data_IF_652366157108
#
_entry.id   IF_652366157108
#
_cell.length_a   1.000
_cell.length_b   1.000
_cell.length_c   1.000
_cell.angle_alpha   90.00
_cell.angle_beta   90.00
_cell.angle_gamma   90.00
#
_symmetry.space_group_name_H-M   'P 1'
#
loop_
_entity.id
_entity.type
_entity.pdbx_description
1 polymer ?
#
# COMPACT_ATOMS: atom_id res chain seq x y z
N UNK A 1 12.90 -12.40 23.58
CA UNK A 1 13.79 -12.38 22.98
C UNK A 1 13.63 -10.08 23.16
N UNK A 2 14.88 -9.79 23.12
CA UNK A 2 14.97 -8.28 22.94
C UNK A 2 13.74 -7.44 22.14
N UNK A 3 13.75 -7.72 20.43
CA UNK A 3 12.55 -7.98 19.64
C UNK A 3 11.34 -7.93 19.92
N UNK A 4 10.99 -8.82 20.49
CA UNK A 4 9.61 -9.61 21.51
C UNK A 4 8.98 -7.92 22.33
N UNK A 5 9.66 -7.73 23.32
CA UNK A 5 9.72 -6.60 24.36
C UNK A 5 9.36 -5.65 23.36
N UNK A 6 10.26 -4.97 22.38
CA UNK A 6 10.03 -3.62 21.91
C UNK A 6 8.70 -3.77 20.75
N UNK A 7 8.96 -5.21 20.09
CA UNK A 7 6.96 -5.24 19.59
C UNK A 7 6.04 -5.07 20.39
N UNK A 8 6.20 -6.00 21.61
CA UNK A 8 5.39 -5.57 22.56
C UNK A 8 5.00 -4.05 23.11
N UNK A 9 5.70 -3.58 23.59
CA UNK A 9 6.06 -2.05 23.93
C UNK A 9 5.29 -1.38 23.05
N UNK A 10 5.73 -1.26 21.60
CA UNK A 10 4.90 -0.50 20.46
C UNK A 10 3.86 -0.82 20.64
N UNK A 11 2.72 -1.81 20.75
CA UNK A 11 1.95 -2.36 20.13
C UNK A 11 0.78 -2.43 21.40
N UNK A 12 0.74 -2.25 22.07
CA UNK A 12 0.25 -2.15 23.74
C UNK A 12 0.13 -0.61 23.94
N UNK A 13 0.88 0.06 23.42
CA UNK A 13 0.80 1.92 23.52
C UNK A 13 -0.57 1.98 23.20
N UNK A 14 -1.16 3.22 24.18
CA UNK A 14 -2.62 3.24 23.92
C UNK A 14 -3.27 2.03 24.18
N UNK A 15 -3.05 0.73 24.11
CA UNK A 15 -4.40 -0.22 24.69
C UNK A 15 -3.99 -0.73 25.61
N UNK A 16 -4.57 -2.12 25.88
CA UNK A 16 -4.79 -3.01 27.35
C UNK A 16 -2.91 -3.89 27.18
N UNK A 17 -2.63 -4.23 28.52
CA UNK A 17 -1.54 -4.81 28.43
C UNK A 17 -1.62 -6.13 27.97
N UNK A 18 -0.60 -6.84 26.94
CA UNK A 18 -1.20 -8.06 26.16
C UNK A 18 -1.62 -8.00 24.52
N UNK A 19 -1.78 -7.04 24.67
CA UNK A 19 -2.54 -6.32 23.19
C UNK A 19 -1.73 -7.02 22.09
N UNK A 20 -0.68 -6.97 22.03
CA UNK A 20 0.31 -7.36 20.76
C UNK A 20 -0.02 -8.59 20.63
N UNK A 21 0.16 -9.68 21.49
CA UNK A 21 -0.46 -11.16 21.06
C UNK A 21 -1.26 -11.18 20.42
N UNK A 22 -2.70 -10.73 20.55
CA UNK A 22 -4.05 -10.43 19.95
C UNK A 22 -4.05 -10.15 18.45
N UNK A 23 -3.26 -8.73 18.28
CA UNK A 23 -2.66 -7.95 16.69
C UNK A 23 -1.79 -9.27 15.79
N UNK A 24 -0.81 -9.71 16.54
CA UNK A 24 -0.33 -10.84 15.88
C UNK A 24 -1.09 -12.06 15.33
N UNK A 25 -1.67 -12.82 16.07
CA UNK A 25 -3.00 -13.88 16.09
C UNK A 25 -3.71 -12.97 14.94
N UNK A 26 -4.24 -11.85 15.05
CA UNK A 26 -5.28 -11.38 13.89
C UNK A 26 -4.25 -11.10 12.39
N UNK A 27 -3.57 -10.64 12.52
CA UNK A 27 -2.04 -10.27 11.68
C UNK A 27 -1.99 -12.08 10.41
N UNK A 28 -1.68 -12.89 11.50
CA UNK A 28 -1.35 -14.46 11.12
C UNK A 28 -2.28 -15.15 10.20
N UNK A 29 -4.16 -14.80 10.97
CA UNK A 29 -5.29 -14.83 10.37
C UNK A 29 -5.31 -14.17 9.01
N UNK A 30 -5.14 -13.12 9.03
CA UNK A 30 -5.50 -12.50 7.93
C UNK A 30 -4.47 -12.86 7.01
N UNK A 31 -2.92 -13.25 7.08
CA UNK A 31 -2.43 -13.54 6.41
C UNK A 31 -2.42 -15.05 5.91
N UNK A 32 -3.31 -15.91 6.43
CA UNK A 32 -3.50 -17.22 5.98
C UNK A 32 -4.86 -17.36 5.31
N UNK A 33 -5.95 -16.54 5.17
CA UNK A 33 -7.03 -16.10 4.38
C UNK A 33 -6.97 -15.09 3.62
N UNK A 34 -5.60 -14.56 3.36
CA UNK A 34 -4.94 -13.38 1.92
C UNK A 34 -5.70 -13.88 0.90
N UNK A 35 -6.44 -13.86 -0.27
CA UNK A 35 -6.33 -14.37 -1.74
C UNK A 35 -5.38 -13.75 -2.68
N UNK A 36 -4.54 -15.50 -3.22
CA UNK A 36 -3.61 -15.12 -4.29
C UNK A 36 -4.27 -14.49 -5.52
N UNK A 37 -4.07 -12.97 -5.53
CA UNK A 37 -4.23 -12.40 -6.77
C UNK A 37 -4.00 -12.71 -7.65
N UNK A 38 -4.06 -13.29 -8.86
CA UNK A 38 -3.53 -13.55 -10.26
C UNK A 38 -3.23 -12.28 -10.99
N UNK A 39 -2.15 -12.09 -12.20
CA UNK A 39 -1.93 -11.51 -12.64
C UNK A 39 -3.50 -11.46 -13.67
N UNK A 40 -4.20 -12.15 -14.41
CA UNK A 40 -5.45 -12.43 -14.64
C UNK A 40 -6.59 -11.63 -13.71
N UNK A 41 -6.79 -11.97 -12.70
CA UNK A 41 -7.71 -11.25 -11.85
C UNK A 41 -7.27 -9.78 -11.63
N UNK A 42 -6.12 -9.34 -11.24
CA UNK A 42 -5.60 -7.31 -11.72
C UNK A 42 -6.00 -6.73 -12.85
N UNK A 43 -6.02 -7.64 -13.91
CA UNK A 43 -6.35 -7.19 -15.38
C UNK A 43 -8.28 -6.69 -15.29
N UNK A 44 -8.94 -7.45 -14.33
CA UNK A 44 -10.56 -6.93 -14.32
C UNK A 44 -10.69 -5.80 -13.76
N UNK A 45 -9.14 -5.17 -13.52
CA UNK A 45 -9.54 -3.85 -12.80
C UNK A 45 -9.93 -2.76 -13.68
N UNK A 46 -10.73 -1.91 -13.81
CA UNK A 46 -11.45 -1.42 -14.95
C UNK A 46 -11.19 0.08 -14.33
N UNK A 47 -11.44 0.53 -13.09
CA UNK A 47 -11.23 1.72 -13.12
C UNK A 47 -9.59 2.40 -12.88
N UNK A 48 -9.42 3.31 -13.18
CA UNK A 48 -7.60 3.81 -13.25
C UNK A 48 -7.36 4.26 -11.74
N UNK A 49 -6.11 3.30 -12.00
CA UNK A 49 -5.34 2.73 -10.46
C UNK A 49 -3.59 4.19 -10.39
N UNK A 50 -3.90 4.31 -9.04
CA UNK A 50 -2.28 5.24 -9.00
C UNK A 50 -2.02 4.24 -7.83
N UNK A 51 -0.72 3.36 -8.48
CA UNK A 51 0.13 2.74 -7.32
C UNK A 51 1.30 3.37 -7.12
N UNK A 52 1.54 3.40 -5.72
CA UNK A 52 2.76 4.42 -4.67
C UNK A 52 3.37 3.27 -3.87
N UNK A 53 4.75 3.24 -3.88
CA UNK A 53 5.36 2.44 -3.32
C UNK A 53 6.72 3.29 -3.32
N UNK A 54 7.79 3.11 -1.89
CA UNK A 54 9.24 3.02 -1.81
C UNK A 54 9.80 1.97 -2.52
N UNK A 55 11.42 2.70 -3.27
CA UNK A 55 11.82 1.54 -3.86
C UNK A 55 12.37 0.58 -2.60
N UNK A 56 12.46 1.10 -1.12
CA UNK A 56 13.10 -0.14 -0.04
C UNK A 56 11.91 -0.59 0.50
N UNK A 57 10.98 -0.84 0.24
CA UNK A 57 9.65 -0.95 0.95
C UNK A 57 9.73 -2.54 0.70
N UNK A 58 10.07 -3.67 2.27
CA UNK A 58 10.24 -5.06 2.05
C UNK A 58 8.89 -5.52 2.05
N UNK A 59 7.87 -4.85 2.06
CA UNK A 59 6.01 -5.17 2.26
C UNK A 59 5.23 -5.10 0.63
N UNK A 60 5.42 -4.47 0.12
CA UNK A 60 4.97 -3.76 -1.18
C UNK A 60 6.31 -3.26 -2.17
N UNK A 61 7.06 -4.59 -2.39
CA UNK A 61 8.22 -4.23 -3.42
C UNK A 61 8.08 -4.09 -4.66
N UNK A 62 9.34 -3.48 -5.14
CA UNK A 62 9.08 -2.89 -6.55
C UNK A 62 8.95 -4.26 -7.59
N UNK A 63 8.83 -5.31 -7.60
CA UNK A 63 8.60 -6.68 -8.39
C UNK A 63 7.08 -7.11 -8.52
N UNK A 64 6.55 -7.21 -7.01
CA UNK A 64 5.17 -6.78 -6.91
C UNK A 64 4.47 -5.62 -7.66
N UNK A 65 4.90 -4.46 -7.56
CA UNK A 65 4.42 -3.14 -7.58
C UNK A 65 4.58 -3.11 -9.18
N UNK A 66 5.51 -3.77 -10.38
CA UNK A 66 6.10 -4.21 -11.30
C UNK A 66 4.61 -5.46 -12.01
N UNK A 67 4.47 -6.68 -11.81
CA UNK A 67 3.46 -7.32 -12.06
C UNK A 67 2.12 -6.52 -12.08
N UNK A 68 1.75 -5.51 -10.49
CA UNK A 68 0.82 -5.04 -11.15
C UNK A 68 0.46 -3.57 -11.59
N UNK A 69 1.34 -3.15 -12.13
CA UNK A 69 1.48 -2.15 -13.45
C UNK A 69 1.20 -2.49 -14.82
N UNK A 70 1.67 -4.00 -14.84
CA UNK A 70 1.68 -5.03 -16.06
C UNK A 70 0.29 -5.21 -16.06
N UNK A 71 -0.26 -5.66 -15.37
CA UNK A 71 -1.32 -6.40 -14.96
C UNK A 71 -2.97 -5.72 -15.44
N UNK A 72 -2.75 -4.56 -14.52
CA UNK A 72 -4.08 -3.10 -14.68
C UNK A 72 -3.90 -2.23 -16.01
N UNK A 73 -5.13 -2.40 -16.75
CA UNK A 73 -4.83 -1.71 -17.92
C UNK A 73 -4.76 -0.16 -17.47
N UNK A 74 -5.29 0.54 -16.91
CA UNK A 74 -5.48 1.91 -16.57
C UNK A 74 -4.37 2.17 -15.26
N UNK A 75 -3.51 1.70 -14.91
CA UNK A 75 -2.16 1.96 -13.94
C UNK A 75 -1.28 2.66 -14.13
N UNK A 76 -0.70 3.66 -13.30
CA UNK A 76 0.16 4.46 -13.42
C UNK A 76 0.48 4.34 -11.99
N UNK A 77 1.86 4.60 -11.89
CA UNK A 77 2.69 4.45 -10.54
C UNK A 77 3.40 5.71 -10.22
N UNK A 78 4.11 5.69 -8.72
CA UNK A 78 4.68 6.91 -8.69
C UNK A 78 5.67 5.55 -7.27
N UNK A 79 6.96 5.51 -8.02
CA UNK A 79 8.09 5.06 -7.33
C UNK A 79 8.83 5.96 -6.39
N UNK A 80 8.93 5.99 -5.15
CA UNK A 80 9.96 7.40 -4.70
C UNK A 80 11.29 6.63 -4.12
N UNK A 81 12.73 6.99 -4.96
CA UNK A 81 13.97 6.49 -4.34
C UNK A 81 14.38 6.76 -2.67
N UNK A 82 14.90 5.42 -2.43
CA UNK A 82 15.44 5.68 -1.06
C UNK A 82 14.28 6.11 0.08
N UNK A 83 13.04 5.88 -0.27
CA UNK A 83 12.05 5.68 0.64
C UNK A 83 11.71 3.97 1.17
N UNK A 84 10.71 4.00 2.47
CA UNK A 84 10.71 2.63 2.95
C UNK A 84 9.03 2.54 2.96
N UNK A 85 8.16 1.86 3.46
CA UNK A 85 6.88 1.28 3.07
C UNK A 85 5.77 2.84 3.51
N UNK A 86 6.51 3.39 4.56
CA UNK A 86 5.31 4.72 4.90
C UNK A 86 5.77 5.78 3.88
N UNK A 87 5.78 5.54 2.69
CA UNK A 87 6.48 6.89 1.80
C UNK A 87 5.54 8.21 1.55
N UNK A 88 4.18 7.53 2.05
CA UNK A 88 3.41 9.16 2.11
C UNK A 88 3.58 9.85 3.02
N UNK A 89 3.69 9.31 4.49
CA UNK A 89 4.34 9.86 5.42
C UNK A 89 5.84 10.64 5.64
N UNK A 90 6.86 9.64 5.02
CA UNK A 90 8.50 10.26 4.74
C UNK A 90 8.46 11.04 3.63
N UNK A 91 7.49 11.05 2.60
CA UNK A 91 7.85 12.45 1.33
C UNK A 91 6.03 12.80 1.09
N UNK A 92 5.71 13.49 1.77
CA UNK A 92 4.37 14.10 2.03
C UNK A 92 4.05 14.63 0.66
N UNK A 93 5.60 15.58 0.28
CA UNK A 93 5.40 16.35 -0.40
C UNK A 93 5.97 16.33 -1.96
N UNK A 94 6.19 14.57 -2.26
CA UNK A 94 6.03 14.03 -3.46
C UNK A 94 4.69 13.44 -3.72
N UNK A 95 4.15 12.60 -2.74
CA UNK A 95 3.37 11.77 -2.59
C UNK A 95 1.76 12.26 -2.96
N UNK A 96 1.97 13.66 -1.74
CA UNK A 96 0.77 14.42 -1.77
C UNK A 96 -0.14 14.87 -3.35
N UNK A 97 0.73 15.93 -3.85
CA UNK A 97 0.95 16.30 -5.00
C UNK A 97 0.36 14.98 -6.22
N UNK A 98 0.78 14.10 -6.19
CA UNK A 98 0.88 13.28 -7.10
C UNK A 98 -0.61 12.73 -6.68
N UNK A 99 -0.89 12.38 -5.84
CA UNK A 99 -2.81 12.05 -5.45
C UNK A 99 -3.67 13.03 -5.82
N UNK A 100 -3.20 14.11 -5.73
CA UNK A 100 -4.50 14.73 -6.21
C UNK A 100 -4.87 15.45 -7.56
N UNK A 101 -3.10 15.49 -8.43
CA UNK A 101 -3.09 15.25 -9.66
C UNK A 101 -4.10 14.01 -10.44
N UNK A 102 -3.65 13.42 -9.73
CA UNK A 102 -4.26 11.67 -10.08
C UNK A 102 -5.81 11.73 -10.58
N UNK A 103 -6.47 12.46 -8.92
CA UNK A 103 -7.61 12.52 -8.52
C UNK A 103 -8.51 13.23 -9.41
N UNK A 104 -7.45 15.18 -9.77
CA UNK A 104 -8.23 15.34 -10.82
C UNK A 104 -8.35 14.88 -11.80
N UNK A 105 -7.56 14.34 -12.75
CA UNK A 105 -7.58 13.95 -14.23
C UNK A 105 -9.06 12.89 -14.10
N UNK A 106 -9.21 12.08 -13.19
CA UNK A 106 -9.77 10.81 -12.96
C UNK A 106 -11.55 11.49 -13.13
N UNK A 107 -11.55 12.78 -12.19
CA UNK A 107 -12.50 12.90 -11.95
C UNK A 107 -13.03 14.22 -13.36
N UNK A 108 -12.19 14.44 -13.82
CA UNK A 108 -12.39 15.54 -15.44
C UNK A 108 -12.59 14.11 -16.49
N UNK A 109 -12.43 12.89 -16.23
CA UNK A 109 -12.45 11.92 -17.21
C UNK A 109 -13.95 11.27 -17.00
N UNK A 110 -14.80 11.36 -15.87
CA UNK A 110 -15.59 10.89 -15.18
C UNK A 110 -17.00 12.02 -15.73
N UNK A 111 -16.67 13.24 -15.86
CA UNK A 111 -17.79 14.43 -16.12
C UNK A 111 -18.04 14.29 -17.45
N UNK A 112 -18.86 14.33 -18.11
CA UNK A 112 -19.29 14.36 -19.78
C UNK A 112 -18.78 16.20 -19.83
N UNK A 113 -18.01 16.64 -20.93
CA UNK A 113 -18.06 18.16 -21.38
C UNK A 113 -19.34 18.74 -21.45
N UNK A 114 -19.09 19.98 -20.56
CA UNK A 114 -20.39 20.67 -20.71
C UNK A 114 -20.67 21.40 -21.86
#
# INVERSE_FOLDING_TARGET
>A
PEAALAFADRHDDGKYPGFWRELLRQIRENNLHNPDWSPTDLSTIACPVLLIAGELDPFANIDQMTVMRRSIPHSEWLIVNHAGHAVHHEHPNLVGPRIIDFLDRVRLDADPPT
#
